data_IF_955860281558
#
_entry.id   IF_955860281558
#
_cell.length_a   1.000
_cell.length_b   1.000
_cell.length_c   1.000
_cell.angle_alpha   90.00
_cell.angle_beta   90.00
_cell.angle_gamma   90.00
#
_symmetry.space_group_name_H-M   'P 1'
#
loop_
_entity.id
_entity.type
_entity.pdbx_description
1 polymer ?
#
# COMPACT_ATOMS: atom_id res chain seq x y z
N UNK A 1 -51.61 -12.79 -10.09
CA UNK A 1 -50.60 -13.60 -9.32
C UNK A 1 -49.47 -13.96 -10.52
N UNK A 2 -48.04 -13.84 -10.00
CA UNK A 2 -47.92 -13.88 -8.85
C UNK A 2 -46.45 -12.42 -9.02
N UNK A 3 -46.07 -11.97 -7.71
CA UNK A 3 -45.45 -10.81 -7.73
C UNK A 3 -43.60 -11.69 -7.51
N UNK A 4 -42.76 -10.99 -8.17
CA UNK A 4 -41.33 -11.65 -7.75
C UNK A 4 -40.50 -10.17 -8.03
N UNK A 5 -40.57 -9.54 -7.02
CA UNK A 5 -39.50 -8.40 -6.72
C UNK A 5 -38.12 -9.29 -6.48
N UNK A 6 -37.15 -9.03 -7.46
CA UNK A 6 -35.80 -9.04 -7.02
C UNK A 6 -35.21 -8.13 -6.70
N UNK A 7 -35.11 -7.97 -5.59
CA UNK A 7 -34.07 -6.88 -4.77
C UNK A 7 -32.50 -7.49 -4.76
N UNK A 8 -31.93 -7.36 -6.19
CA UNK A 8 -30.50 -7.24 -6.03
C UNK A 8 -29.88 -6.31 -5.37
N UNK A 9 -30.15 -6.21 -4.45
CA UNK A 9 -29.05 -5.49 -3.57
C UNK A 9 -28.55 -5.77 -2.20
N UNK A 10 -26.90 -6.47 -2.86
CA UNK A 10 -26.67 -7.56 -1.27
C UNK A 10 -25.11 -6.97 -1.96
N UNK A 11 -24.60 -6.40 -1.22
CA UNK A 11 -22.67 -6.60 -0.99
C UNK A 11 -21.87 -6.39 -1.73
N UNK A 12 -20.71 -6.24 -1.76
CA UNK A 12 -20.10 -6.25 -1.03
C UNK A 12 -18.80 -4.71 -1.06
N UNK A 13 -19.08 -3.99 -0.50
CA UNK A 13 -18.09 -2.43 -0.59
C UNK A 13 -17.11 -3.46 1.25
N UNK A 14 -15.85 -4.84 0.94
CA UNK A 14 -15.25 -5.29 1.28
C UNK A 14 -13.62 -5.17 1.07
N UNK A 15 -13.81 -3.73 0.68
CA UNK A 15 -12.06 -3.37 0.19
C UNK A 15 -11.77 -2.56 1.23
N UNK A 16 -12.10 -2.54 2.94
CA UNK A 16 -12.33 -2.24 3.66
C UNK A 16 -10.98 -2.91 4.86
N UNK A 17 -10.90 -3.86 4.98
CA UNK A 17 -10.00 -4.48 5.65
C UNK A 17 -8.99 -6.01 5.38
N UNK A 18 -8.75 -6.16 4.17
CA UNK A 18 -8.42 -7.36 3.64
C UNK A 18 -7.63 -7.64 2.85
N UNK A 19 -6.62 -6.34 2.23
CA UNK A 19 -5.70 -6.48 1.29
C UNK A 19 -4.66 -5.45 1.64
N UNK A 20 -3.21 -5.83 1.74
CA UNK A 20 -2.53 -5.46 2.71
C UNK A 20 -2.55 -4.03 2.05
N UNK A 21 -2.16 -2.90 2.88
CA UNK A 21 -2.36 -1.41 2.14
C UNK A 21 -0.86 -1.29 1.52
N UNK A 22 -0.81 -0.32 0.89
CA UNK A 22 0.53 0.04 -0.29
C UNK A 22 1.85 0.09 0.46
N UNK A 23 1.43 0.80 1.72
CA UNK A 23 2.53 0.97 3.27
C UNK A 23 2.77 -0.31 3.41
N UNK A 24 1.57 -0.87 4.04
CA UNK A 24 2.50 -2.13 4.88
C UNK A 24 3.17 -3.67 3.76
N UNK A 25 2.62 -3.41 2.40
CA UNK A 25 3.59 -3.98 1.57
C UNK A 25 5.01 -3.73 1.52
N UNK A 26 5.43 -2.47 1.84
CA UNK A 26 6.86 -1.18 1.68
C UNK A 26 7.25 -2.20 2.64
N UNK A 27 6.63 -1.93 3.83
CA UNK A 27 7.13 -1.95 5.12
C UNK A 27 7.91 -3.64 5.62
N UNK A 28 6.46 -4.57 5.31
CA UNK A 28 7.05 -5.99 4.77
C UNK A 28 8.35 -6.20 4.01
N UNK A 29 8.64 -5.83 3.37
CA UNK A 29 9.60 -6.14 2.41
C UNK A 29 11.01 -5.09 2.71
N UNK A 30 10.56 -4.01 3.35
CA UNK A 30 11.69 -3.60 4.12
C UNK A 30 12.35 -4.36 5.27
N UNK A 31 11.50 -4.82 5.79
CA UNK A 31 11.82 -5.93 6.60
C UNK A 31 12.39 -7.17 6.14
N UNK A 32 12.15 -7.79 5.33
CA UNK A 32 12.62 -8.95 4.61
C UNK A 32 13.97 -8.35 4.30
N UNK A 33 14.33 -7.38 3.63
CA UNK A 33 15.29 -7.27 2.68
C UNK A 33 16.46 -6.10 3.54
N UNK A 34 16.52 -5.59 4.13
CA UNK A 34 16.79 -4.50 4.76
C UNK A 34 16.86 -4.33 6.32
N UNK A 35 16.43 -5.01 7.24
CA UNK A 35 15.62 -4.90 8.36
C UNK A 35 15.28 -5.22 8.90
N UNK A 36 15.64 -6.84 9.86
CA UNK A 36 14.46 -8.11 10.09
C UNK A 36 14.07 -7.67 11.44
N UNK A 37 14.45 -6.42 12.00
CA UNK A 37 13.73 -6.23 13.23
C UNK A 37 12.84 -4.88 13.39
N UNK A 38 12.51 -4.60 12.21
CA UNK A 38 11.75 -3.27 11.68
C UNK A 38 10.35 -3.74 11.98
N UNK A 39 9.78 -2.67 12.82
CA UNK A 39 8.12 -2.64 13.28
C UNK A 39 7.69 -2.17 12.28
N UNK A 40 6.42 -2.87 11.54
CA UNK A 40 5.93 -3.09 10.03
C UNK A 40 4.95 -2.32 10.75
N UNK A 41 4.15 -2.19 11.35
CA UNK A 41 3.32 -1.70 11.90
C UNK A 41 3.18 0.33 12.09
N UNK A 42 4.61 0.37 12.93
CA UNK A 42 5.41 1.96 13.33
C UNK A 42 6.03 1.98 11.88
N UNK A 43 6.00 1.57 11.00
CA UNK A 43 6.49 1.54 9.18
C UNK A 43 5.18 2.68 8.52
N UNK A 44 4.04 1.70 8.38
CA UNK A 44 2.94 1.70 7.69
C UNK A 44 2.57 3.46 8.61
N UNK A 45 2.24 3.25 9.79
CA UNK A 45 1.97 4.48 10.44
C UNK A 45 3.00 5.74 9.39
N UNK A 46 4.19 5.72 9.52
CA UNK A 46 5.44 6.67 9.42
C UNK A 46 4.74 6.89 7.36
N UNK A 47 4.48 6.00 6.86
CA UNK A 47 3.98 6.21 5.42
C UNK A 47 2.83 6.58 5.23
N UNK A 48 1.89 6.20 5.91
CA UNK A 48 0.56 6.99 5.99
C UNK A 48 0.51 8.61 6.57
N UNK A 49 1.10 8.46 8.03
CA UNK A 49 1.66 10.45 7.96
C UNK A 49 1.97 11.14 7.15
N UNK A 50 2.87 10.72 6.43
CA UNK A 50 3.55 11.07 5.55
C UNK A 50 3.05 11.57 4.60
N UNK A 51 2.37 10.68 3.83
CA UNK A 51 1.04 10.91 3.23
C UNK A 51 0.21 11.94 2.92
N UNK A 52 -0.38 12.19 4.53
CA UNK A 52 -1.06 13.22 4.82
C UNK A 52 -0.60 14.50 5.53
N UNK A 53 0.47 14.33 5.36
CA UNK A 53 1.94 15.67 5.99
C UNK A 53 1.52 17.17 5.37
N UNK A 54 1.39 16.79 3.90
CA UNK A 54 0.85 17.69 3.20
C UNK A 54 -0.82 18.10 2.25
N UNK A 55 -1.11 18.35 2.78
CA UNK A 55 -2.49 18.43 1.77
C UNK A 55 -2.23 18.59 0.12
N UNK A 56 -1.82 19.95 -0.21
CA UNK A 56 -1.25 19.76 -1.42
C UNK A 56 -0.73 18.84 -2.26
N UNK A 57 -0.15 18.14 -1.57
CA UNK A 57 0.81 17.12 -2.09
C UNK A 57 0.61 15.71 -2.29
N UNK A 58 -1.02 15.16 -1.28
CA UNK A 58 -1.36 14.16 -0.93
C UNK A 58 -1.41 12.91 -1.79
N UNK A 59 -2.02 13.64 -2.80
CA UNK A 59 -2.43 12.56 -4.53
C UNK A 59 -1.09 12.25 -4.71
N UNK A 60 -0.07 12.85 -5.03
CA UNK A 60 1.31 12.58 -5.15
C UNK A 60 1.83 11.53 -4.38
N UNK A 61 1.72 12.13 -3.36
CA UNK A 61 2.67 11.16 -2.07
C UNK A 61 1.09 9.81 -2.20
N UNK A 62 0.24 9.60 -2.13
CA UNK A 62 -0.15 8.53 -2.23
C UNK A 62 0.03 7.46 -3.66
N UNK A 63 -0.21 8.11 -4.45
CA UNK A 63 0.35 7.82 -5.80
C UNK A 63 2.05 7.25 -5.86
N UNK A 64 3.08 7.78 -5.23
CA UNK A 64 4.38 7.37 -5.35
C UNK A 64 3.92 5.79 -4.35
N UNK A 65 3.33 6.04 -3.25
CA UNK A 65 3.42 4.71 -2.44
C UNK A 65 2.58 3.56 -2.84
N UNK A 66 1.60 3.96 -3.89
CA UNK A 66 0.96 2.59 -5.11
C UNK A 66 2.08 2.48 -5.60
N UNK A 67 2.72 3.26 -6.57
CA UNK A 67 4.19 2.82 -7.46
C UNK A 67 4.97 1.96 -6.85
N UNK A 68 5.65 2.53 -5.89
CA UNK A 68 6.49 1.59 -5.02
C UNK A 68 5.85 0.44 -4.83
N UNK A 69 4.63 0.57 -4.60
CA UNK A 69 4.37 -1.06 -3.96
C UNK A 69 3.65 -1.97 -4.83
N UNK A 70 3.83 -1.79 -6.28
CA UNK A 70 3.24 -2.30 -6.98
C UNK A 70 4.71 -2.63 -7.77
N UNK A 71 6.00 -1.77 -7.76
CA UNK A 71 7.37 -2.19 -8.11
C UNK A 71 7.94 -3.09 -7.31
N UNK A 72 7.70 -3.34 -5.96
CA UNK A 72 8.78 -4.55 -5.17
C UNK A 72 7.53 -5.61 -5.49
N UNK A 73 6.18 -5.69 -5.32
CA UNK A 73 5.02 -6.86 -5.05
C UNK A 73 6.01 -8.48 -5.83
N UNK A 74 6.91 -8.17 -6.92
CA UNK A 74 7.12 -9.06 -8.03
C UNK A 74 8.34 -9.17 -8.18
N UNK A 75 9.22 -8.25 -7.52
CA UNK A 75 10.30 -8.73 -7.38
C UNK A 75 11.71 -8.76 -6.11
N UNK A 76 12.45 -9.38 -6.35
CA UNK A 76 13.59 -9.74 -5.21
C UNK A 76 14.15 -8.70 -4.21
N UNK A 77 14.78 -8.67 -3.26
CA UNK A 77 15.55 -7.86 -2.61
C UNK A 77 16.60 -7.29 -3.60
N UNK A 78 17.39 -8.06 -4.47
CA UNK A 78 18.30 -7.62 -5.34
C UNK A 78 17.51 -6.97 -6.74
N UNK A 79 16.40 -7.10 -6.93
CA UNK A 79 16.24 -6.27 -7.87
C UNK A 79 15.35 -4.87 -7.77
N UNK A 80 14.38 -5.17 -6.49
CA UNK A 80 14.35 -3.31 -5.93
C UNK A 80 15.12 -2.40 -5.56
N UNK A 81 16.33 -3.03 -5.42
CA UNK A 81 17.67 -1.92 -4.93
C UNK A 81 17.88 -1.17 -6.91
N UNK A 82 18.14 -2.13 -7.51
CA UNK A 82 18.09 -1.49 -8.91
C UNK A 82 16.98 -1.05 -9.75
N UNK A 83 15.67 -1.29 -9.39
CA UNK A 83 14.60 -1.23 -10.48
C UNK A 83 13.37 -0.25 -10.08
N UNK A 84 13.52 -0.49 -8.66
CA UNK A 84 12.16 0.43 -8.01
C UNK A 84 12.67 1.91 -7.15
N UNK A 85 13.95 1.89 -6.99
CA UNK A 85 14.49 3.09 -6.13
C UNK A 85 14.08 4.30 -6.40
N UNK A 86 13.54 4.79 -7.77
CA UNK A 86 12.87 5.95 -7.88
C UNK A 86 11.93 6.41 -7.46
N UNK A 87 11.12 4.96 -7.78
CA UNK A 87 9.90 4.98 -7.55
C UNK A 87 9.15 5.16 -5.83
N UNK A 88 10.00 4.26 -5.21
CA UNK A 88 10.37 4.00 -3.60
C UNK A 88 11.25 5.19 -2.86
N UNK A 89 12.20 5.99 -3.75
CA UNK A 89 13.11 6.90 -3.01
C UNK A 89 12.05 8.09 -2.07
N UNK A 90 12.51 8.38 -0.84
CA UNK A 90 11.99 9.23 -0.07
C UNK A 90 10.26 9.03 0.39
N UNK A 91 10.12 7.84 0.37
CA UNK A 91 9.09 7.57 1.42
C UNK A 91 9.76 6.78 2.92
N UNK A 92 8.98 7.33 3.58
CA UNK A 92 9.78 7.19 5.10
C UNK A 92 9.71 6.06 5.51
#
# INVERSE_FOLDING_TARGET
MSRLIALASCVSVLLLTGCSNDADAICDYRKQCFDSDLDTGKCAEKVGAWEEEKESEQDKRRERTAECSQCISDRTCAEVIASCIDDCFGIP
#
